data_IF_651283418803
#
_entry.id   IF_651283418803
#
_cell.length_a   1.000
_cell.length_b   1.000
_cell.length_c   1.000
_cell.angle_alpha   90.00
_cell.angle_beta   90.00
_cell.angle_gamma   90.00
#
_symmetry.space_group_name_H-M   'P 1'
#
loop_
_entity.id
_entity.type
_entity.pdbx_description
1 polymer ?
#
# COMPACT_ATOMS: atom_id res chain seq x y z
N UNK A 1 -13.96 13.08 -9.94
CA UNK A 1 -12.92 12.12 -9.88
C UNK A 1 -12.46 12.55 -8.30
N UNK A 2 -12.10 12.13 -7.51
CA UNK A 2 -11.48 12.48 -5.82
C UNK A 2 -10.14 12.88 -5.80
N UNK A 3 -9.85 13.96 -5.56
CA UNK A 3 -8.34 14.39 -5.16
C UNK A 3 -7.99 14.24 -3.94
N UNK A 4 -7.09 14.09 -4.15
CA UNK A 4 -6.08 14.45 -2.30
C UNK A 4 -6.28 15.64 -1.86
N UNK A 5 -6.65 16.60 -0.87
CA UNK A 5 -7.12 17.37 -0.42
C UNK A 5 -5.35 17.38 0.76
N UNK A 6 -5.05 16.24 1.63
CA UNK A 6 -4.04 15.95 2.34
C UNK A 6 -3.30 14.85 2.18
N UNK A 7 -1.91 15.00 2.51
CA UNK A 7 -1.61 13.16 2.22
C UNK A 7 -0.40 13.46 3.29
N UNK A 8 -0.40 12.63 4.41
CA UNK A 8 1.09 12.87 5.50
C UNK A 8 1.43 11.66 5.94
N UNK A 9 2.34 11.48 5.29
CA UNK A 9 3.06 9.94 6.03
C UNK A 9 3.96 10.14 7.35
N UNK A 10 3.40 9.16 8.28
CA UNK A 10 3.35 8.87 9.45
C UNK A 10 5.03 7.47 9.32
N UNK A 11 6.00 7.89 9.46
CA UNK A 11 7.28 7.08 9.55
C UNK A 11 6.96 6.09 10.57
N UNK A 12 6.68 6.76 11.94
CA UNK A 12 7.30 5.91 13.03
C UNK A 12 5.82 4.58 13.14
N UNK A 13 4.64 5.34 12.50
CA UNK A 13 3.64 4.15 12.46
C UNK A 13 3.61 3.18 11.51
N UNK A 14 4.12 3.66 10.25
CA UNK A 14 4.37 3.32 9.27
C UNK A 14 3.04 3.02 8.72
N UNK A 15 2.37 4.43 8.46
CA UNK A 15 1.18 4.30 7.80
C UNK A 15 0.77 5.76 7.35
N UNK A 16 0.09 5.95 5.96
CA UNK A 16 0.16 6.91 4.99
C UNK A 16 -1.48 7.70 5.09
N UNK A 17 -1.28 8.30 5.82
CA UNK A 17 -3.16 9.20 6.12
C UNK A 17 -3.18 9.99 4.91
N UNK A 18 -4.31 9.89 4.41
CA UNK A 18 -5.34 10.55 3.15
C UNK A 18 -6.25 10.88 3.46
N UNK A 19 -6.53 12.44 2.59
CA UNK A 19 -8.05 12.97 2.75
C UNK A 19 -8.49 13.68 1.64
N UNK A 20 -9.39 12.80 1.17
CA UNK A 20 -9.74 13.23 -0.25
C UNK A 20 -10.85 14.47 -0.40
N UNK A 21 -10.87 15.41 -1.61
CA UNK A 21 -11.74 16.23 -1.57
C UNK A 21 -13.39 15.91 -1.73
N UNK A 22 -13.61 14.61 -1.82
CA UNK A 22 -15.08 14.36 -1.63
C UNK A 22 -15.23 13.86 0.28
N UNK A 23 -14.81 14.26 0.87
CA UNK A 23 -14.76 13.98 2.18
C UNK A 23 -14.26 12.50 2.89
N UNK A 24 -13.67 11.46 2.03
CA UNK A 24 -13.49 10.66 2.25
C UNK A 24 -12.42 10.65 2.51
N UNK A 25 -12.05 9.96 3.71
CA UNK A 25 -10.56 9.28 4.70
C UNK A 25 -9.93 8.00 5.23
N UNK A 26 -8.70 8.03 4.90
CA UNK A 26 -7.79 6.88 5.49
C UNK A 26 -6.95 6.50 6.18
N UNK A 27 -6.25 5.71 6.44
CA UNK A 27 -4.66 5.19 6.91
C UNK A 27 -4.84 3.95 5.95
N UNK A 28 -3.56 3.90 5.58
CA UNK A 28 -3.16 2.87 4.80
C UNK A 28 -1.74 2.58 5.14
N UNK A 29 -2.01 1.30 5.66
CA UNK A 29 -0.25 0.87 6.35
C UNK A 29 0.86 1.14 5.24
N UNK A 30 1.80 0.97 5.38
CA UNK A 30 2.82 0.66 4.20
C UNK A 30 2.70 -1.01 3.49
N UNK A 31 3.10 -1.60 4.52
CA UNK A 31 2.71 -2.73 3.87
C UNK A 31 1.39 -3.36 3.07
N UNK A 32 0.45 -2.46 3.40
CA UNK A 32 -1.12 -2.78 2.59
C UNK A 32 -0.76 -2.12 1.09
N UNK A 33 0.04 -0.64 1.30
CA UNK A 33 0.54 -0.51 -0.16
C UNK A 33 1.69 -0.76 -0.71
N UNK A 34 2.53 -1.68 0.26
CA UNK A 34 3.34 -2.39 -0.68
C UNK A 34 3.05 -3.78 -1.33
N UNK A 35 2.11 -4.16 -0.70
CA UNK A 35 1.75 -5.44 -1.25
C UNK A 35 0.61 -5.38 -2.53
N UNK A 36 0.15 -4.19 -2.65
CA UNK A 36 -0.73 -3.59 -3.25
C UNK A 36 -0.08 -2.89 -4.50
N UNK A 37 1.14 -2.44 -5.02
CA UNK A 37 1.55 -1.90 -5.48
C UNK A 37 1.12 -2.10 -6.91
N UNK A 38 0.51 -0.80 -7.70
CA UNK A 38 0.37 -1.30 -9.22
C UNK A 38 1.53 -1.19 -10.34
N UNK A 39 2.58 -1.96 -9.67
CA UNK A 39 3.82 -1.84 -10.43
C UNK A 39 3.92 -3.57 -11.36
N UNK A 40 4.16 -3.56 -12.69
CA UNK A 40 4.21 -5.16 -13.17
C UNK A 40 4.87 -6.33 -12.36
N UNK A 41 5.78 -5.75 -11.42
CA UNK A 41 6.78 -6.79 -10.39
C UNK A 41 5.55 -7.14 -9.16
N UNK A 42 4.45 -6.31 -8.79
CA UNK A 42 3.53 -7.19 -8.61
C UNK A 42 1.92 -8.26 -8.87
N UNK A 43 1.87 -7.53 -9.87
CA UNK A 43 0.46 -7.17 -10.86
C UNK A 43 0.68 -8.09 -11.65
N UNK A 44 2.01 -8.34 -12.51
CA UNK A 44 2.49 -9.33 -13.59
C UNK A 44 1.84 -8.56 -14.49
N UNK A 45 2.09 -9.48 -15.44
CA UNK A 45 1.42 -8.84 -16.89
C UNK A 45 0.23 -8.97 -17.29
N UNK A 46 -0.88 -10.04 -16.67
CA UNK A 46 -1.97 -9.76 -16.81
C UNK A 46 -2.62 -10.89 -15.94
N UNK A 47 -4.07 -10.86 -16.04
CA UNK A 47 -5.12 -11.84 -14.76
C UNK A 47 -4.00 -12.83 -14.15
N UNK A 48 -4.06 -13.22 -12.90
CA UNK A 48 -3.74 -14.39 -12.92
C UNK A 48 -2.59 -14.65 -12.94
N UNK A 49 -1.54 -13.77 -13.31
CA UNK A 49 0.17 -13.39 -13.00
C UNK A 49 0.61 -12.65 -12.29
N UNK A 50 0.00 -12.09 -11.16
CA UNK A 50 0.10 -11.38 -9.56
C UNK A 50 1.03 -12.42 -8.92
N UNK A 51 2.15 -11.17 -8.60
CA UNK A 51 3.30 -12.10 -7.59
C UNK A 51 2.84 -11.74 -6.65
N UNK A 52 2.56 -12.67 -5.66
CA UNK A 52 2.20 -12.52 -4.29
C UNK A 52 3.42 -12.04 -3.73
N UNK A 53 3.19 -11.40 -2.61
CA UNK A 53 4.64 -10.25 -1.50
C UNK A 53 4.41 -11.01 -0.54
N UNK A 54 5.82 -11.67 0.20
CA UNK A 54 5.49 -12.04 1.31
C UNK A 54 6.56 -11.41 1.92
N UNK A 55 6.91 -11.41 3.24
CA UNK A 55 7.95 -10.47 4.27
C UNK A 55 7.78 -8.92 4.09
N UNK A 56 6.54 -8.35 4.20
CA UNK A 56 6.58 -7.00 3.90
C UNK A 56 6.17 -6.50 5.45
N UNK A 57 6.12 -7.08 6.31
CA UNK A 57 5.35 -6.33 7.23
C UNK A 57 5.97 -4.93 8.00
N UNK A 58 7.40 -4.98 8.05
CA UNK A 58 8.32 -3.65 8.46
C UNK A 58 8.72 -2.97 7.13
N UNK A 59 8.16 -3.37 6.03
CA UNK A 59 8.07 -1.81 5.23
C UNK A 59 7.66 -0.40 5.35
N UNK A 60 8.66 0.79 5.09
CA UNK A 60 8.45 1.90 5.06
C UNK A 60 8.17 2.64 3.52
N UNK A 61 7.88 3.84 3.69
CA UNK A 61 8.16 4.55 2.99
C UNK A 61 9.17 5.44 3.08
N UNK A 62 10.16 5.70 1.80
CA UNK A 62 11.57 6.87 2.00
C UNK A 62 10.90 7.85 1.71
N UNK A 63 9.97 7.54 0.27
CA UNK A 63 10.01 9.07 -0.24
C UNK A 63 8.71 8.92 -1.30
N UNK A 64 8.25 9.77 -0.84
CA UNK A 64 6.33 10.13 -1.89
C UNK A 64 6.81 11.37 -3.51
N UNK A 65 7.17 10.93 -4.51
CA UNK A 65 7.46 11.64 -5.33
C UNK A 65 6.20 12.44 -6.69
N UNK A 66 5.25 13.27 -6.34
CA UNK A 66 4.54 13.54 -7.24
C UNK A 66 4.70 13.33 -9.24
N UNK A 67 3.64 12.33 -9.37
CA UNK A 67 3.55 12.39 -11.06
C UNK A 67 2.41 13.22 -11.39
N UNK A 68 3.24 13.72 -12.24
CA UNK A 68 2.08 14.42 -12.98
C UNK A 68 0.94 15.30 -11.29
N UNK A 69 -0.15 15.46 -12.18
CA UNK A 69 -1.21 16.03 -11.22
C UNK A 69 -2.29 14.94 -10.93
N UNK A 70 -2.03 14.04 -11.49
CA UNK A 70 -2.85 12.82 -10.97
C UNK A 70 -2.94 11.54 -10.05
N UNK A 71 -1.30 11.38 -9.74
CA UNK A 71 -0.93 10.48 -9.04
C UNK A 71 0.45 10.31 -8.17
N UNK A 72 1.09 9.46 -7.43
CA UNK A 72 1.96 9.54 -6.54
C UNK A 72 2.88 8.27 -7.07
N UNK A 73 4.59 8.22 -7.11
CA UNK A 73 5.13 7.30 -6.99
C UNK A 73 5.70 7.17 -5.27
N UNK A 74 5.57 6.26 -4.87
CA UNK A 74 5.68 5.82 -3.73
C UNK A 74 7.21 4.78 -3.70
N UNK A 75 8.81 5.26 -3.08
CA UNK A 75 9.98 4.78 -2.73
C UNK A 75 9.48 4.44 -1.41
N UNK A 76 9.39 2.83 -1.41
CA UNK A 76 9.15 2.17 -0.01
C UNK A 76 11.25 1.82 -0.07
N UNK A 77 11.60 1.48 1.08
CA UNK A 77 12.62 1.60 1.77
C UNK A 77 13.31 -0.11 1.47
N UNK A 78 12.38 -1.09 0.95
CA UNK A 78 12.81 -2.20 0.27
C UNK A 78 13.56 -2.26 -1.25
N UNK A 79 13.14 -1.11 -1.70
CA UNK A 79 14.01 -0.91 -3.06
C UNK A 79 13.05 -0.71 -3.93
N UNK A 80 11.46 -0.81 -3.75
CA UNK A 80 10.46 -0.91 -5.04
C UNK A 80 10.25 0.34 -4.99
N UNK A 81 10.27 0.75 -5.96
CA UNK A 81 10.25 2.30 -6.02
C UNK A 81 9.07 2.51 -7.59
N UNK A 82 8.59 1.25 -8.44
CA UNK A 82 8.13 1.30 -9.92
C UNK A 82 6.71 1.48 -10.45
N UNK A 83 5.93 1.93 -8.69
CA UNK A 83 4.13 2.12 -8.33
C UNK A 83 4.05 3.09 -8.61
N UNK A 84 3.27 3.53 -9.57
CA UNK A 84 2.74 4.64 -9.76
C UNK A 84 1.16 4.58 -9.19
N UNK A 85 1.20 5.44 -8.19
CA UNK A 85 -0.58 5.26 -7.81
C UNK A 85 -1.53 6.18 -7.67
N UNK A 86 -2.33 6.44 -8.82
CA UNK A 86 -3.02 7.14 -9.31
C UNK A 86 -4.28 7.35 -7.93
N UNK A 87 -4.59 8.80 -8.05
CA UNK A 87 -5.68 8.83 -7.20
C UNK A 87 -7.27 7.97 -6.84
N UNK A 88 -7.46 7.69 -7.84
CA UNK A 88 -8.28 6.87 -7.89
C UNK A 88 -8.24 5.61 -7.67
N UNK A 89 -6.97 5.02 -7.67
CA UNK A 89 -5.97 3.41 -7.21
C UNK A 89 -6.15 3.94 -5.77
N UNK A 90 -5.43 4.85 -5.61
CA UNK A 90 -5.52 5.08 -3.84
C UNK A 90 -7.27 5.10 -3.03
N UNK A 91 -7.73 5.70 -3.05
CA UNK A 91 -9.28 5.97 -2.74
C UNK A 91 -9.90 4.40 -2.99
N UNK A 92 -9.68 3.71 -4.17
CA UNK A 92 -10.02 2.08 -3.86
C UNK A 92 -9.34 1.35 -2.84
N UNK A 93 -8.17 1.84 -3.15
CA UNK A 93 -7.87 0.85 -1.66
C UNK A 93 -7.81 1.03 -0.89
N UNK A 94 -8.45 2.69 -0.51
CA UNK A 94 -9.07 2.78 0.98
C UNK A 94 -10.30 2.35 1.32
N UNK A 95 -10.81 3.05 0.41
CA UNK A 95 -12.40 2.08 0.58
C UNK A 95 -12.53 0.74 0.52
N UNK A 96 -11.93 -0.17 0.02
CA UNK A 96 -11.71 -1.45 -0.32
C UNK A 96 -11.08 -2.15 0.69
N UNK A 97 -10.60 -1.76 1.76
CA UNK A 97 -9.41 -2.05 2.62
C UNK A 97 -9.32 -3.17 3.40
N UNK A 98 -10.52 -3.69 3.87
CA UNK A 98 -10.94 -4.69 4.68
C UNK A 98 -10.99 -5.70 3.67
N UNK A 99 -11.59 -6.08 2.55
CA UNK A 99 -11.78 -6.62 1.91
C UNK A 99 -10.38 -7.24 1.31
N UNK A 100 -10.09 -6.14 0.57
CA UNK A 100 -8.23 -6.06 0.37
C UNK A 100 -7.33 -7.10 1.25
N UNK A 101 -7.78 -6.84 2.17
CA UNK A 101 -6.87 -7.14 3.27
C UNK A 101 -7.05 -8.49 3.35
N UNK A 102 -8.42 -8.75 3.89
CA UNK A 102 -8.80 -10.38 3.90
C UNK A 102 -8.30 -11.05 2.62
N UNK A 103 -8.47 -11.23 1.70
CA UNK A 103 -7.57 -11.60 0.93
C UNK A 103 -6.48 -11.86 0.43
N UNK A 104 -5.53 -10.80 0.33
CA UNK A 104 -4.12 -11.17 1.13
C UNK A 104 -3.98 -11.87 2.13
N UNK A 105 -4.66 -11.93 3.29
CA UNK A 105 -4.14 -12.50 4.41
C UNK A 105 -4.87 -14.45 3.66
N UNK A 106 -5.62 -14.73 2.96
CA UNK A 106 -5.96 -15.85 2.20
C UNK A 106 -4.79 -16.29 1.62
N UNK A 107 -4.70 -15.29 0.81
CA UNK A 107 -3.64 -15.60 -0.71
C UNK A 107 -2.04 -15.84 0.58
N UNK A 108 -1.60 -15.48 1.16
CA UNK A 108 -0.64 -15.87 2.36
C UNK A 108 -1.15 -17.04 2.90
N UNK A 109 -1.91 -17.57 3.38
CA UNK A 109 -1.95 -18.38 4.54
C UNK A 109 -2.79 -19.88 3.25
N UNK A 110 -2.78 -19.71 1.95
CA UNK A 110 -3.01 -20.32 1.35
C UNK A 110 -1.76 -21.31 0.86
N UNK A 111 -0.86 -20.20 0.35
CA UNK A 111 0.65 -19.87 -0.26
C UNK A 111 1.81 -21.14 0.98
N UNK A 112 1.32 -21.20 2.47
CA UNK A 112 1.67 -21.90 3.26
C UNK A 112 2.78 -20.69 4.58
N UNK A 113 2.63 -19.53 3.66
CA UNK A 113 3.17 -18.28 4.37
C UNK A 113 2.94 -17.83 5.83
N UNK A 114 3.93 -17.61 6.99
CA UNK A 114 2.77 -17.01 7.82
C UNK A 114 3.55 -15.83 7.95
N UNK A 115 2.45 -14.74 8.72
CA UNK A 115 3.09 -13.21 8.42
C UNK A 115 3.47 -12.65 9.68
N UNK A 116 4.64 -12.27 10.14
CA UNK A 116 5.21 -11.78 11.35
C UNK A 116 4.71 -10.36 12.21
N UNK A 117 4.63 -10.60 13.08
CA UNK A 117 4.65 -9.14 13.74
C UNK A 117 5.46 -8.21 13.86
N UNK A 118 4.70 -7.14 13.37
CA UNK A 118 5.83 -6.26 13.31
C UNK A 118 6.75 -5.45 14.67
N UNK A 119 7.82 -5.67 14.50
CA UNK A 119 8.73 -5.32 15.54
C UNK A 119 8.57 -4.05 16.62
N UNK A 120 8.23 -3.00 15.59
CA UNK A 120 7.55 -1.78 16.38
C UNK A 120 6.71 -1.63 17.28
N UNK A 121 5.74 -2.62 17.62
CA UNK A 121 4.82 -2.73 18.66
C UNK A 121 5.56 -2.34 20.00
N UNK A 122 5.30 -1.96 20.82
CA UNK A 122 5.91 -1.87 22.80
C UNK A 122 5.78 -3.19 22.62
N UNK A 123 5.79 -3.73 22.44
CA UNK A 123 5.68 -4.30 23.17
C UNK A 123 5.57 -4.29 23.78
N UNK A 124 5.38 -4.67 24.21
CA UNK A 124 5.30 -4.58 24.53
C UNK A 124 5.26 -4.59 25.08
#
# INVERSE_FOLDING_TARGET
MAKPTEIKLHQRSRVLELHFDDGFECNLTCEYLRVHSPSAEVQGHGPGQEVLQVGKEDVGIEQIIPSGNYAIKIVFDDGHDSGIFTWSYLHGLGTHYEHNWQVYLDKLKAAGHQRKERTSGPTQ
#
